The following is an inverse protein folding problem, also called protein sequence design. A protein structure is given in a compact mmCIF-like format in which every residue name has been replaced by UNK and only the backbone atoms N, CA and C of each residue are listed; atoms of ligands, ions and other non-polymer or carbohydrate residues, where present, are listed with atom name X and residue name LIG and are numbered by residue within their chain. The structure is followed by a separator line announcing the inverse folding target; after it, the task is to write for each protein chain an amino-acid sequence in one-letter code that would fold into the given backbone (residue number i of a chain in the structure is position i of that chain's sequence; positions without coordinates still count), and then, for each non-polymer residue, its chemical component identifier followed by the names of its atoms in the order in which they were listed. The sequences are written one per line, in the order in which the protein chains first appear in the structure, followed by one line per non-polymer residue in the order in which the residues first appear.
data_IF_438292817950
#
_entry.id   IF_438292817950
#
_cell.length_a   1.000
_cell.length_b   1.000
_cell.length_c   1.000
_cell.angle_alpha   90.00
_cell.angle_beta   90.00
_cell.angle_gamma   90.00
#
_symmetry.space_group_name_H-M   'P 1'
#
loop_
_entity.id
_entity.type
_entity.pdbx_description
1 polymer ?
#
# COMPACT_ATOMS: atom_id res chain seq x y z
N UNK A 1 14.39 -2.63 -8.80
CA UNK A 1 14.34 -2.89 -7.47
C UNK A 1 12.93 -3.95 -7.52
N UNK A 2 13.12 -4.78 -6.62
CA UNK A 2 12.08 -5.88 -6.01
C UNK A 2 10.95 -5.42 -5.43
N UNK A 3 9.47 -5.89 -6.03
CA UNK A 3 8.52 -4.99 -5.68
C UNK A 3 7.79 -6.29 -4.98
N UNK A 4 7.09 -6.19 -4.10
CA UNK A 4 6.40 -7.23 -3.35
C UNK A 4 4.82 -7.12 -4.16
N UNK A 5 4.40 -8.36 -4.38
CA UNK A 5 3.20 -8.70 -4.28
C UNK A 5 2.25 -8.95 -3.10
N UNK A 6 1.37 -9.07 -2.89
CA UNK A 6 0.72 -9.93 -1.60
C UNK A 6 -0.73 -10.12 -2.57
N UNK A 7 -1.40 -11.10 -2.05
CA UNK A 7 -2.54 -11.97 -2.68
C UNK A 7 -3.36 -12.28 -1.02
N UNK A 8 -4.09 -11.75 -1.02
CA UNK A 8 -5.18 -11.78 0.29
C UNK A 8 -6.75 -12.20 -0.71
N UNK A 9 -7.70 -12.51 0.41
CA UNK A 9 -9.13 -13.06 -0.41
C UNK A 9 -10.05 -12.16 -0.93
N UNK A 10 -10.70 -12.02 -1.44
CA UNK A 10 -12.17 -11.21 -2.14
C UNK A 10 -12.38 -9.79 -1.06
N UNK A 11 -12.60 -10.24 0.12
CA UNK A 11 -13.28 -9.60 0.98
C UNK A 11 -12.12 -8.55 2.05
N UNK A 12 -10.96 -8.17 1.66
CA UNK A 12 -9.96 -7.24 1.75
C UNK A 12 -11.08 -6.29 1.79
N UNK A 13 -9.97 -5.13 2.21
CA UNK A 13 -10.88 -3.83 2.08
C UNK A 13 -10.07 -2.95 0.26
N UNK A 14 -10.98 -2.32 0.04
CA UNK A 14 -10.65 -2.00 -1.62
C UNK A 14 -9.33 -0.84 -1.60
N UNK A 15 -8.74 -0.89 -2.95
CA UNK A 15 -7.70 0.42 -2.70
C UNK A 15 -8.82 1.96 -2.06
N UNK A 16 -8.22 2.45 -1.64
CA UNK A 16 -8.66 4.24 -1.91
C UNK A 16 -8.36 4.76 -2.78
N UNK A 17 -9.40 5.10 -3.75
CA UNK A 17 -9.05 6.01 -5.03
C UNK A 17 -8.44 7.39 -5.05
N UNK A 18 -8.39 7.92 -3.56
CA UNK A 18 -7.70 9.01 -2.94
C UNK A 18 -6.03 8.65 -3.94
N UNK A 19 -5.22 7.92 -3.63
CA UNK A 19 -4.32 7.36 -3.95
C UNK A 19 -3.83 7.12 -5.21
N UNK A 20 -3.65 8.40 -6.44
CA UNK A 20 -3.58 7.88 -7.91
C UNK A 20 -2.04 7.82 -7.78
N UNK A 21 -1.27 7.81 -6.94
CA UNK A 21 0.23 6.95 -7.47
C UNK A 21 0.31 6.07 -6.11
N UNK A 22 1.12 4.53 -7.03
CA UNK A 22 1.22 3.47 -6.92
C UNK A 22 2.07 3.05 -5.18
N UNK A 23 2.46 4.11 -4.94
CA UNK A 23 3.34 4.11 -3.61
C UNK A 23 2.37 3.88 -2.35
N UNK A 24 1.79 4.73 -2.71
CA UNK A 24 0.85 5.54 -1.32
C UNK A 24 -0.68 4.31 -1.59
N UNK A 25 -0.65 3.75 -2.50
CA UNK A 25 -2.09 2.90 -2.56
C UNK A 25 -1.53 1.81 -2.01
N UNK A 26 -0.50 1.33 -2.43
CA UNK A 26 -0.53 -0.43 -1.39
C UNK A 26 -0.14 0.14 0.16
N UNK A 27 0.34 1.64 0.34
CA UNK A 27 0.95 1.13 2.41
C UNK A 27 -0.94 1.60 2.72
N UNK A 28 -1.27 2.56 2.11
CA UNK A 28 -3.05 2.43 2.54
C UNK A 28 -3.92 1.21 2.69
N UNK A 29 -3.82 0.45 1.67
CA UNK A 29 -4.44 -0.62 1.32
C UNK A 29 -4.10 -1.71 2.74
N UNK A 30 -2.43 -1.77 2.72
CA UNK A 30 -1.97 -2.68 3.55
C UNK A 30 -2.35 -2.31 5.32
N UNK A 31 -2.27 -0.81 5.68
CA UNK A 31 -2.53 -0.10 6.86
C UNK A 31 -4.24 0.01 6.79
N UNK A 32 -5.57 -0.66 6.05
CA UNK A 32 -6.55 -0.70 6.49
C UNK A 32 -6.78 -2.17 6.87
N UNK A 33 -6.04 -2.58 6.10
CA UNK A 33 -6.20 -4.09 6.27
C UNK A 33 -6.10 -4.73 7.42
N UNK A 34 -4.77 -4.10 7.63
CA UNK A 34 -4.51 -4.68 9.08
C UNK A 34 -5.16 -4.39 10.18
N UNK A 35 -5.53 -2.97 9.73
CA UNK A 35 -6.75 -2.13 11.25
C UNK A 35 -8.60 -3.11 10.91
N UNK A 36 -8.51 -3.55 10.18
CA UNK A 36 -9.76 -4.14 9.61
C UNK A 36 -9.47 -5.67 10.56
N UNK A 37 -8.40 -6.20 10.78
CA UNK A 37 -8.25 -7.31 11.42
C UNK A 37 -7.36 -8.53 10.72
N UNK A 38 -6.84 -8.41 9.44
CA UNK A 38 -5.84 -9.39 8.92
C UNK A 38 -4.79 -9.09 9.05
N UNK A 39 -4.07 -10.46 8.74
CA UNK A 39 -2.88 -10.44 9.53
C UNK A 39 -1.76 -11.19 8.15
N UNK A 40 -0.31 -10.59 7.85
CA UNK A 40 0.19 -10.94 6.89
C UNK A 40 1.65 -12.19 7.07
N UNK A 41 1.36 -13.31 5.73
CA UNK A 41 2.70 -13.67 5.95
C UNK A 41 3.48 -13.66 4.82
N UNK A 42 4.91 -13.56 5.06
CA UNK A 42 5.58 -14.03 3.80
C UNK A 42 6.08 -15.03 3.14
N UNK A 43 5.32 -15.71 2.75
CA UNK A 43 5.67 -16.98 1.23
C UNK A 43 6.96 -16.98 0.85
N UNK A 44 7.75 -17.91 1.27
CA UNK A 44 9.12 -17.63 1.44
C UNK A 44 9.60 -19.50 0.38
N UNK A 45 8.34 -20.11 -0.33
CA UNK A 45 8.47 -21.12 -1.43
C UNK A 45 7.94 -20.71 -2.47
N UNK A 46 7.17 -19.21 -2.74
CA UNK A 46 6.61 -19.01 -3.96
C UNK A 46 7.54 -18.05 -4.28
N UNK A 47 8.06 -17.81 -5.82
CA UNK A 47 8.73 -17.49 -6.50
C UNK A 47 8.19 -16.73 -7.60
N UNK A 48 8.06 -15.18 -7.74
CA UNK A 48 7.70 -14.37 -9.00
C UNK A 48 9.11 -13.80 -9.68
N UNK A 49 9.08 -14.41 -10.62
CA UNK A 49 10.38 -13.91 -12.02
C UNK A 49 9.46 -12.73 -12.41
N UNK A 50 10.10 -11.87 -12.33
CA UNK A 50 10.24 -10.64 -13.11
C UNK A 50 10.85 -10.57 -14.55
N UNK A 51 10.32 -10.39 -15.76
CA UNK A 51 11.28 -10.73 -16.95
C UNK A 51 11.99 -9.37 -17.26
N UNK A 52 13.20 -8.84 -17.20
CA UNK A 52 14.39 -7.90 -17.26
C UNK A 52 14.10 -6.84 -16.33
N UNK A 53 15.40 -6.70 -15.93
CA UNK A 53 16.37 -5.75 -14.80
C UNK A 53 15.59 -4.49 -15.82
N UNK A 54 14.64 -3.49 -15.08
CA UNK A 54 14.39 -2.16 -15.20
C UNK A 54 15.32 -1.39 -15.58
N UNK A 55 16.18 -0.75 -16.76
CA UNK A 55 17.07 -0.12 -16.90
C UNK A 55 16.50 1.48 -16.03
N UNK A 56 17.77 2.12 -15.58
CA UNK A 56 17.13 3.01 -14.62
C UNK A 56 17.45 4.30 -15.55
N UNK A 57 17.57 4.18 -17.08
CA UNK A 57 17.40 5.41 -17.91
C UNK A 57 16.13 5.35 -18.50
N UNK A 58 15.41 4.17 -18.56
CA UNK A 58 14.14 3.80 -19.13
C UNK A 58 13.26 3.90 -18.18
N UNK A 59 13.56 4.39 -16.54
CA UNK A 59 12.58 4.95 -15.99
C UNK A 59 11.95 6.61 -16.47
N UNK A 60 11.10 6.71 -16.71
CA UNK A 60 10.52 8.19 -16.47
C UNK A 60 11.31 8.74 -15.57
N UNK A 61 12.28 10.17 -15.60
CA UNK A 61 11.90 10.84 -14.41
C UNK A 61 10.67 11.35 -13.14
N UNK A 62 10.18 9.38 -12.57
CA UNK A 62 9.45 9.79 -11.43
C UNK A 62 9.79 10.59 -10.39
N UNK A 63 9.97 11.99 -10.44
CA UNK A 63 10.12 12.94 -8.98
C UNK A 63 9.28 11.19 -8.09
N UNK A 64 10.27 11.41 -7.78
CA UNK A 64 9.39 10.83 -6.05
C UNK A 64 8.40 11.94 -5.73
N UNK A 65 7.39 12.06 -6.34
CA UNK A 65 6.60 13.01 -5.73
C UNK A 65 5.96 12.70 -4.16
N UNK A 66 7.35 13.08 -3.38
CA UNK A 66 7.30 13.86 -1.88
C UNK A 66 6.00 15.24 -2.30
N UNK A 67 4.81 14.85 -3.03
CA UNK A 67 3.93 15.93 -3.11
C UNK A 67 3.58 15.74 -1.33
N UNK A 68 3.36 17.30 -0.80
CA UNK A 68 3.14 17.36 0.72
C UNK A 68 1.45 17.22 0.64
N UNK A 69 1.03 17.27 -0.51
CA UNK A 69 -0.76 16.82 -0.77
C UNK A 69 -0.22 15.67 -0.28
N UNK A 70 0.18 14.36 -0.89
CA UNK A 70 0.48 13.21 -0.40
C UNK A 70 0.45 12.59 0.91
N UNK A 71 1.28 13.34 1.49
CA UNK A 71 1.73 13.28 3.13
C UNK A 71 0.31 13.52 3.82
N UNK A 72 0.01 14.82 3.40
CA UNK A 72 -1.44 15.32 4.18
C UNK A 72 -2.95 14.70 3.66
N UNK A 73 -2.83 13.72 2.68
CA UNK A 73 -3.70 13.00 2.21
C UNK A 73 -3.96 11.48 3.38
N UNK A 74 -2.24 11.30 3.38
CA UNK A 74 -2.27 10.21 4.25
C UNK A 74 -2.69 10.22 5.72
N UNK A 75 -2.44 11.17 6.25
CA UNK A 75 -2.33 11.55 7.74
C UNK A 75 -3.89 11.53 7.60
N UNK A 76 -4.96 12.17 7.04
CA UNK A 76 -6.43 12.25 6.91
C UNK A 76 -7.05 10.98 6.85
N UNK A 77 -6.21 9.87 6.36
CA UNK A 77 -6.59 8.46 5.58
C UNK A 77 -6.69 7.89 7.30
N UNK A 78 -5.26 7.87 7.86
CA UNK A 78 -5.36 7.75 9.37
C UNK A 78 -5.89 8.23 10.50
N UNK A 79 -6.36 9.19 10.05
CA UNK A 79 -7.75 9.54 10.92
C UNK A 79 -9.13 9.26 10.64
N UNK A 80 -9.32 8.57 9.38
CA UNK A 80 -10.65 8.50 8.81
C UNK A 80 -10.42 6.58 9.12
N UNK A 81 -9.56 5.95 9.17
CA UNK A 81 -9.29 4.85 9.96
C UNK A 81 -9.61 4.74 10.98
N UNK A 82 -9.08 5.53 11.63
CA UNK A 82 -9.30 5.44 13.71
C UNK A 82 -10.57 6.03 14.12
N UNK A 83 -11.35 6.40 12.87
CA UNK A 83 -12.95 6.67 12.93
C UNK A 83 -13.69 5.52 12.58
N UNK A 84 -13.26 4.86 11.34
CA UNK A 84 -14.24 3.77 10.79
C UNK A 84 -13.56 2.39 11.93
N UNK A 85 -12.66 1.94 12.36
CA UNK A 85 -12.36 1.04 13.18
C UNK A 85 -12.01 1.31 14.41
N UNK A 86 -13.29 2.08 15.56
CA UNK A 86 -12.88 2.24 16.30
C UNK A 86 -12.37 1.37 17.70
N UNK A 87 -12.70 -0.02 17.62
CA UNK A 87 -13.09 -1.07 18.28
C UNK A 87 -11.90 -1.85 18.25
N UNK A 88 -10.92 -1.36 16.81
CA UNK A 88 -9.56 -2.07 16.90
C UNK A 88 -8.37 -1.85 17.79
N UNK A 89 -7.94 -2.31 18.47
CA UNK A 89 -6.64 -1.70 18.73
C UNK A 89 -5.76 -1.74 17.84
N UNK A 90 -5.55 -2.25 16.72
CA UNK A 90 -4.06 -2.07 15.88
C UNK A 90 -4.32 -0.86 15.21
N UNK A 91 -3.11 -0.57 14.81
CA UNK A 91 -2.92 0.73 14.57
C UNK A 91 -1.64 0.72 13.56
N UNK A 92 -2.54 1.23 11.99
CA UNK A 92 -1.31 2.16 11.11
C UNK A 92 -1.62 3.83 11.39
#
# INVERSE_FOLDING_TARGET
PWKPYYVGPKDVPPFDSRFKAHAHARISQCCESFMAGYDYAVLNNVYLYRLGFLDKSQLPNTKLIEDDTSLLLFQQFQEDLLKRYSNTTRRC
#
